data_IF_105635513350
#
_entry.id   IF_105635513350
#
_cell.length_a   1.000
_cell.length_b   1.000
_cell.length_c   1.000
_cell.angle_alpha   90.00
_cell.angle_beta   90.00
_cell.angle_gamma   90.00
#
_symmetry.space_group_name_H-M   'P 1'
#
loop_
_entity.id
_entity.type
_entity.pdbx_description
1 polymer ?
#
# COMPACT_ATOMS: atom_id res chain seq x y z
N UNK A 1 23.97 9.29 -1.71
CA UNK A 1 22.66 9.26 -1.94
C UNK A 1 21.32 8.52 -1.51
N UNK A 2 20.51 8.32 -0.31
CA UNK A 2 19.86 7.49 0.10
C UNK A 2 19.01 6.75 -1.09
N UNK A 3 19.10 5.51 -1.40
CA UNK A 3 17.30 5.05 -1.94
C UNK A 3 16.04 5.68 -1.28
N UNK A 4 15.72 5.59 -2.21
CA UNK A 4 14.10 6.17 -2.01
C UNK A 4 13.31 4.74 -1.09
N UNK A 5 12.95 5.44 0.37
CA UNK A 5 12.34 4.12 0.92
C UNK A 5 10.65 3.90 1.01
N UNK A 6 10.11 3.20 0.99
CA UNK A 6 8.77 2.56 0.07
C UNK A 6 8.22 1.59 1.45
N UNK A 7 7.33 2.02 2.18
CA UNK A 7 7.07 1.09 3.35
C UNK A 7 5.75 0.54 3.07
N UNK A 8 5.54 -0.98 2.94
CA UNK A 8 4.64 -1.83 2.79
C UNK A 8 4.17 -2.28 4.20
N UNK A 9 3.04 -1.74 4.77
CA UNK A 9 2.74 -3.06 5.63
C UNK A 9 2.52 -4.67 5.18
N UNK A 10 2.97 -5.35 6.29
CA UNK A 10 2.81 -6.84 6.29
C UNK A 10 1.33 -7.31 6.76
N UNK A 11 0.21 -6.88 6.22
CA UNK A 11 -0.96 -6.89 6.65
C UNK A 11 -2.23 -6.45 5.34
N UNK A 12 -3.64 -7.36 5.50
CA UNK A 12 -4.40 -7.59 4.51
C UNK A 12 -3.73 -8.44 2.84
N UNK A 13 -3.62 -7.84 2.01
CA UNK A 13 -3.56 -8.02 0.80
C UNK A 13 -2.01 -8.19 0.42
N UNK A 14 -1.11 -7.76 1.48
CA UNK A 14 0.14 -8.13 1.44
C UNK A 14 0.46 -9.17 1.17
N UNK A 15 -0.05 -10.45 1.68
CA UNK A 15 0.32 -12.06 1.49
C UNK A 15 0.03 -12.59 0.05
N UNK A 16 -0.48 -11.70 -0.58
CA UNK A 16 -1.42 -12.06 -2.27
C UNK A 16 0.05 -11.27 -3.04
N UNK A 17 -0.01 -9.98 -2.66
CA UNK A 17 0.29 -8.89 -3.83
C UNK A 17 1.96 -8.65 -3.47
N UNK A 18 2.27 -8.87 -2.44
CA UNK A 18 3.79 -8.49 -1.76
C UNK A 18 4.96 -8.96 -3.07
N UNK A 19 5.11 -10.30 -3.22
CA UNK A 19 6.06 -10.30 -4.30
C UNK A 19 6.27 -9.52 -5.50
N UNK A 20 4.73 -9.57 -5.99
CA UNK A 20 4.44 -8.16 -7.64
C UNK A 20 5.13 -7.02 -6.65
N UNK A 21 4.66 -6.32 -6.03
CA UNK A 21 4.86 -4.62 -5.64
C UNK A 21 6.79 -4.57 -4.82
N UNK A 22 6.58 -5.68 -4.08
CA UNK A 22 8.49 -5.42 -3.86
C UNK A 22 9.22 -5.96 -5.15
N UNK A 23 8.81 -6.85 -5.95
CA UNK A 23 10.41 -7.00 -6.92
C UNK A 23 9.99 -5.74 -8.36
N UNK A 24 8.79 -5.07 -8.47
CA UNK A 24 8.38 -3.88 -9.16
C UNK A 24 8.96 -2.29 -8.72
N UNK A 25 9.19 -2.39 -7.23
CA UNK A 25 9.72 -1.11 -6.50
C UNK A 25 10.91 -1.61 -6.28
N UNK A 26 11.54 -2.35 -6.12
CA UNK A 26 13.11 -2.91 -5.68
C UNK A 26 13.77 -2.38 -7.23
N UNK A 27 13.04 -3.49 -8.39
CA UNK A 27 13.42 -3.49 -9.88
C UNK A 27 13.68 -1.93 -10.36
N UNK A 28 13.43 -0.92 -9.83
CA UNK A 28 13.37 0.27 -10.02
C UNK A 28 13.91 1.14 -9.53
N UNK A 29 14.85 0.81 -8.05
CA UNK A 29 15.84 1.50 -7.13
C UNK A 29 15.37 1.86 -5.82
N UNK A 30 14.21 1.33 -5.54
CA UNK A 30 13.30 1.72 -4.13
C UNK A 30 13.85 0.88 -3.42
N UNK A 31 14.04 1.28 -2.12
CA UNK A 31 14.56 0.44 -0.87
C UNK A 31 12.99 0.06 -0.22
N UNK A 32 12.76 -1.31 -0.16
CA UNK A 32 11.11 -1.96 0.71
C UNK A 32 11.17 -2.21 1.81
N UNK A 33 10.03 -1.37 2.68
CA UNK A 33 10.67 -1.54 4.11
C UNK A 33 9.43 -2.54 4.87
N UNK A 34 9.56 -3.33 5.30
CA UNK A 34 8.19 -4.06 6.05
C UNK A 34 7.95 -3.72 7.21
N UNK A 35 6.93 -4.27 7.81
CA UNK A 35 6.51 -3.76 9.25
C UNK A 35 6.86 -4.72 9.77
N UNK A 36 6.93 -5.56 9.48
CA UNK A 36 7.26 -7.34 10.32
C UNK A 36 5.92 -7.71 10.38
N UNK A 37 5.66 -9.15 11.39
CA UNK A 37 4.74 -9.55 11.94
C UNK A 37 4.44 -8.49 12.99
N UNK A 38 2.33 -9.18 12.88
CA UNK A 38 1.93 -8.30 13.90
C UNK A 38 2.37 -8.69 15.27
N UNK A 39 2.38 -7.35 16.09
CA UNK A 39 2.73 -7.72 17.55
C UNK A 39 1.86 -7.19 18.46
N UNK A 40 1.77 -7.38 19.41
CA UNK A 40 0.53 -6.98 20.52
C UNK A 40 0.97 -5.04 20.69
N UNK A 41 1.78 -4.46 20.26
CA UNK A 41 1.96 -3.46 20.77
C UNK A 41 1.34 -2.40 18.98
N UNK A 42 1.43 -3.49 18.05
CA UNK A 42 1.02 -2.98 16.66
C UNK A 42 -0.81 -2.91 16.77
N UNK A 43 -1.06 -4.29 17.31
CA UNK A 43 -2.77 -4.60 17.54
C UNK A 43 -3.50 -3.50 18.45
N UNK A 44 -2.28 -3.04 19.50
CA UNK A 44 -3.18 -2.44 20.76
C UNK A 44 -3.33 -0.90 19.88
N UNK A 45 -1.80 -0.41 19.50
CA UNK A 45 -1.72 0.79 18.55
C UNK A 45 -3.12 1.20 17.44
N UNK A 46 -3.12 0.13 16.56
CA UNK A 46 -4.00 0.12 15.57
C UNK A 46 -5.55 -0.18 15.94
N UNK A 47 -6.04 -0.71 17.35
CA UNK A 47 -7.43 -0.20 17.98
C UNK A 47 -7.68 0.76 18.57
N UNK A 48 -6.77 1.69 19.23
CA UNK A 48 -6.86 2.89 19.78
C UNK A 48 -6.60 4.35 18.87
N UNK A 49 -6.26 4.01 17.45
CA UNK A 49 -6.19 4.98 16.25
C UNK A 49 -7.51 4.40 15.31
N UNK A 50 -7.97 3.58 15.38
CA UNK A 50 -8.73 2.99 14.64
C UNK A 50 -9.95 4.09 14.78
N UNK A 51 -11.21 4.16 13.62
CA UNK A 51 -12.76 4.36 14.09
C UNK A 51 -13.39 3.10 14.58
N UNK A 52 -14.13 3.42 15.69
CA UNK A 52 -15.14 2.29 16.32
C UNK A 52 -15.22 0.75 15.15
N UNK A 53 -16.35 1.33 14.05
CA UNK A 53 -16.72 0.87 13.28
C UNK A 53 -16.05 0.22 11.92
N UNK A 54 -14.75 -0.72 12.27
CA UNK A 54 -14.16 -0.91 11.21
C UNK A 54 -13.70 -2.54 11.71
N UNK A 55 -13.32 -3.12 10.87
CA UNK A 55 -13.23 -4.82 11.37
C UNK A 55 -12.07 -5.06 11.51
N UNK A 56 -11.87 -5.92 12.47
CA UNK A 56 -10.57 -6.14 13.06
C UNK A 56 -9.02 -6.04 12.57
N UNK A 57 -8.95 -7.01 11.22
CA UNK A 57 -7.71 -6.96 10.39
C UNK A 57 -7.06 -5.10 9.71
N UNK A 58 -8.32 -4.48 9.49
CA UNK A 58 -7.72 -3.01 8.82
C UNK A 58 -7.80 -2.12 10.70
N UNK A 59 -8.12 -2.89 11.80
CA UNK A 59 -7.45 -2.10 13.11
C UNK A 59 -6.14 -2.74 12.97
N UNK A 60 -5.93 -3.92 13.03
CA UNK A 60 -4.08 -4.54 12.34
C UNK A 60 -3.74 -3.39 11.56
N UNK A 61 -3.81 -3.40 10.38
CA UNK A 61 -3.34 -2.81 9.35
C UNK A 61 -3.01 -1.05 9.79
N UNK A 62 -3.72 -0.51 10.48
CA UNK A 62 -3.49 0.66 11.14
C UNK A 62 -2.05 0.49 12.13
N UNK A 63 -1.80 -0.24 12.46
CA UNK A 63 -0.76 -0.70 13.97
C UNK A 63 0.61 -0.83 12.80
N UNK A 64 0.40 -1.48 11.70
CA UNK A 64 1.29 -1.71 11.04
C UNK A 64 1.81 -0.16 10.40
N UNK A 65 0.80 0.24 9.59
CA UNK A 65 1.00 1.55 9.12
C UNK A 65 1.76 2.52 10.19
N UNK A 66 1.66 2.27 11.53
CA UNK A 66 1.81 3.41 12.66
C UNK A 66 3.47 3.17 12.76
N UNK A 67 3.92 1.72 12.21
CA UNK A 67 5.72 1.20 12.93
C UNK A 67 5.88 1.54 11.94
N UNK A 68 5.37 2.04 10.52
CA UNK A 68 6.28 2.23 9.12
C UNK A 68 6.61 3.63 9.43
N UNK A 69 5.22 4.47 9.63
CA UNK A 69 5.26 5.48 9.09
C UNK A 69 6.63 6.90 9.10
N UNK A 70 7.52 6.12 10.90
CA UNK A 70 8.68 7.00 10.62
C UNK A 70 10.00 6.58 10.30
N UNK A 71 9.85 5.65 9.72
CA UNK A 71 11.00 4.57 9.29
C UNK A 71 11.28 4.93 7.38
N UNK A 72 10.06 5.34 6.74
CA UNK A 72 10.02 5.40 5.55
C UNK A 72 9.95 6.81 4.91
N UNK A 73 10.21 7.07 3.37
CA UNK A 73 9.49 8.33 3.18
C UNK A 73 8.14 8.32 2.09
N UNK A 74 7.68 7.37 1.65
CA UNK A 74 6.32 6.91 1.43
C UNK A 74 6.05 5.40 1.76
N UNK A 75 4.17 5.93 2.36
CA UNK A 75 3.83 4.02 2.61
C UNK A 75 2.87 3.97 1.17
N UNK A 76 2.97 2.61 0.93
CA UNK A 76 2.41 1.96 -0.21
C UNK A 76 1.20 1.35 0.64
N UNK A 77 0.07 1.93 0.14
CA UNK A 77 -1.76 1.19 0.28
C UNK A 77 -2.57 1.64 -0.46
N UNK A 78 -2.43 0.51 -1.91
CA UNK A 78 -3.31 0.06 -2.57
C UNK A 78 -4.82 0.10 -2.76
N UNK A 79 -5.54 1.29 -3.31
CA UNK A 79 -6.30 0.78 -3.52
C UNK A 79 -7.30 -0.31 -4.04
N UNK A 80 -7.65 -1.52 -3.44
CA UNK A 80 -8.11 -2.46 -4.40
C UNK A 80 -9.79 -2.42 -4.68
N UNK A 81 -10.04 -2.43 -5.77
CA UNK A 81 -11.51 -2.30 -6.04
C UNK A 81 -11.90 -3.63 -6.66
N UNK A 82 -11.60 -4.34 -8.00
CA UNK A 82 -11.94 -5.35 -8.80
C UNK A 82 -10.35 -5.67 -9.38
N UNK A 83 -10.59 -7.54 -8.55
CA UNK A 83 -9.30 -7.59 -9.69
C UNK A 83 -9.42 -8.83 -10.16
N UNK A 84 -10.81 -9.44 -10.36
CA UNK A 84 -11.18 -10.20 -11.21
C UNK A 84 -13.44 -9.64 -11.53
N UNK A 85 -13.52 -10.66 -12.59
CA UNK A 85 -14.48 -10.13 -13.12
C UNK A 85 -15.65 -10.76 -12.19
N UNK A 86 -16.36 -9.58 -11.78
CA UNK A 86 -17.43 -10.42 -10.71
C UNK A 86 -17.64 -10.51 -9.25
N UNK A 87 -16.13 -10.15 -8.96
CA UNK A 87 -16.06 -9.84 -7.47
C UNK A 87 -15.15 -8.76 -7.06
N UNK A 88 -15.60 -8.25 -6.15
CA UNK A 88 -15.66 -6.73 -5.53
C UNK A 88 -14.80 -7.06 -3.86
N UNK A 89 -13.78 -6.31 -3.90
CA UNK A 89 -13.44 -6.10 -2.78
C UNK A 89 -14.44 -4.94 -0.99
N UNK A 90 -13.95 -5.65 -0.11
CA UNK A 90 -15.20 -4.83 0.33
C UNK A 90 -15.27 -3.34 0.84
N UNK A 91 -16.18 -2.48 1.02
CA UNK A 91 -15.93 -1.40 1.07
C UNK A 91 -14.97 -0.89 1.80
N UNK A 92 -14.15 -1.42 2.70
CA UNK A 92 -13.25 -1.25 3.56
C UNK A 92 -11.64 -0.52 2.65
N UNK A 93 -11.70 -1.97 1.91
CA UNK A 93 -10.62 -1.99 1.08
C UNK A 93 -10.88 -0.93 0.03
N UNK A 94 -11.62 -0.63 -0.54
CA UNK A 94 -11.90 0.25 -1.39
C UNK A 94 -11.39 1.43 -0.68
N UNK A 95 -12.26 2.22 0.57
CA UNK A 95 -11.98 2.97 1.55
C UNK A 95 -10.62 3.50 2.16
N UNK A 96 -9.72 2.25 2.32
CA UNK A 96 -8.37 1.80 3.17
C UNK A 96 -7.17 2.91 3.10
N UNK A 97 -6.93 3.53 2.01
CA UNK A 97 -6.24 4.78 1.80
C UNK A 97 -6.32 6.02 2.67
N UNK A 98 -7.74 6.01 2.25
CA UNK A 98 -8.44 7.33 3.06
C UNK A 98 -8.21 7.07 4.09
N UNK A 99 -9.24 6.13 4.48
CA UNK A 99 -9.23 5.88 5.91
C UNK A 99 -8.47 6.18 6.56
N UNK A 100 -7.26 5.83 6.53
CA UNK A 100 -5.63 5.83 7.16
C UNK A 100 -5.36 7.26 7.10
N UNK A 101 -5.61 8.39 5.45
CA UNK A 101 -5.22 9.57 5.79
C UNK A 101 -6.35 10.05 6.42
N UNK A 102 -7.30 9.78 7.19
CA UNK A 102 -8.62 10.65 7.60
C UNK A 102 -8.24 10.46 9.24
N UNK A 103 -7.59 9.24 9.22
CA UNK A 103 -7.59 8.86 10.67
C UNK A 103 -6.58 9.27 11.43
N UNK A 104 -5.28 8.79 11.00
CA UNK A 104 -3.89 9.01 11.48
C UNK A 104 -3.12 10.23 11.02
N UNK A 105 -2.64 11.00 11.76
CA UNK A 105 -1.64 12.38 11.73
C UNK A 105 -0.22 11.95 11.62
N UNK A 106 0.30 12.83 10.84
CA UNK A 106 1.88 13.04 11.04
C UNK A 106 2.25 11.98 9.92
N UNK A 107 1.64 11.50 8.60
CA UNK A 107 2.04 9.51 8.12
C UNK A 107 3.06 10.94 6.68
N UNK A 108 3.74 10.51 6.29
CA UNK A 108 4.77 10.49 5.18
C UNK A 108 3.59 10.32 3.74
N UNK A 109 3.79 10.82 2.51
CA UNK A 109 3.00 10.81 1.16
C UNK A 109 2.83 9.35 0.91
N UNK A 110 0.92 8.79 0.63
CA UNK A 110 0.99 7.76 0.72
C UNK A 110 1.05 7.65 -1.18
N UNK A 111 1.87 6.08 -1.54
CA UNK A 111 1.42 6.02 -2.98
C UNK A 111 0.24 5.11 -2.93
N UNK A 112 -1.25 5.41 -3.31
CA UNK A 112 -2.18 4.85 -3.04
C UNK A 112 -2.64 4.52 -5.02
N UNK A 113 -1.92 3.27 -5.51
CA UNK A 113 -2.91 2.89 -7.05
C UNK A 113 -4.16 2.14 -6.62
N UNK A 114 -4.94 2.97 -7.49
CA UNK A 114 -6.09 2.34 -7.85
C UNK A 114 -6.40 1.28 -8.78
N UNK A 115 -6.71 -0.08 -8.43
CA UNK A 115 -6.37 -1.47 -9.01
C UNK A 115 -7.83 -1.74 -9.82
N UNK A 116 -8.40 -1.48 -10.56
CA UNK A 116 -9.98 -2.14 -10.60
C UNK A 116 -9.83 -2.13 -12.67
N UNK A 117 -10.06 -3.26 -12.39
CA UNK A 117 -9.69 -4.31 -13.98
C UNK A 117 -11.22 -3.86 -14.77
N UNK A 118 -12.03 -3.60 -14.45
CA UNK A 118 -13.00 -2.87 -15.32
C UNK A 118 -13.26 -1.75 -16.44
N UNK A 119 -12.29 -0.76 -15.57
CA UNK A 119 -11.80 0.46 -16.14
C UNK A 119 -10.53 0.54 -16.81
N UNK A 120 -10.86 0.95 -17.94
CA UNK A 120 -9.03 1.10 -18.71
C UNK A 120 -8.18 1.40 -18.33
N UNK A 121 -8.53 2.76 -17.01
CA UNK A 121 -7.22 3.58 -17.19
C UNK A 121 -6.92 2.95 -15.19
N UNK A 122 -7.67 1.82 -14.67
CA UNK A 122 -7.18 1.68 -13.80
C UNK A 122 -6.71 0.07 -13.51
N UNK A 123 -6.85 -0.69 -15.10
CA UNK A 123 -6.08 -1.68 -15.29
C UNK A 123 -4.68 -2.29 -15.14
N UNK A 124 -4.19 -3.56 -14.57
CA UNK A 124 -2.79 -3.47 -13.81
C UNK A 124 -1.97 -2.48 -14.32
N UNK A 125 -1.44 -2.52 -15.66
CA UNK A 125 -0.66 -2.11 -16.60
C UNK A 125 -0.29 -0.08 -15.80
N UNK A 126 -1.70 0.29 -16.40
CA UNK A 126 -1.70 2.18 -15.69
C UNK A 126 -1.19 2.21 -14.20
N UNK A 127 -1.73 1.31 -13.60
CA UNK A 127 -1.57 1.97 -11.95
C UNK A 127 -0.07 1.75 -11.88
N UNK A 128 0.44 0.60 -12.32
CA UNK A 128 1.93 0.70 -11.98
C UNK A 128 2.93 1.60 -12.54
N UNK A 129 2.39 2.11 -14.13
CA UNK A 129 3.20 3.12 -14.75
C UNK A 129 3.00 4.48 -13.69
N UNK A 130 2.09 4.78 -13.19
CA UNK A 130 1.68 5.78 -11.96
C UNK A 130 2.72 5.65 -10.89
N UNK A 131 2.70 4.96 -10.26
CA UNK A 131 4.10 4.41 -9.46
C UNK A 131 5.42 4.18 -9.53
N UNK A 132 5.42 3.64 -11.42
CA UNK A 132 7.21 3.78 -11.14
C UNK A 132 7.33 4.65 -11.54
N UNK A 133 7.05 6.32 -12.25
CA UNK A 133 6.86 7.53 -12.96
C UNK A 133 7.30 8.24 -11.27
N UNK A 134 7.11 8.03 -10.23
CA UNK A 134 7.13 8.31 -8.16
C UNK A 134 8.74 8.13 -8.66
N UNK A 135 9.41 7.13 -8.54
CA UNK A 135 10.40 6.51 -8.32
C UNK A 135 11.53 6.80 -9.58
N UNK A 136 11.43 6.77 -11.28
CA UNK A 136 12.05 6.95 -12.05
C UNK A 136 11.26 7.85 -13.44
N UNK A 137 12.11 8.52 -14.13
CA UNK A 137 11.77 8.93 -15.27
C UNK A 137 11.83 8.13 -16.73
N UNK A 138 12.27 7.02 -16.06
CA UNK A 138 12.93 5.92 -17.34
C UNK A 138 11.57 5.11 -17.66
N UNK A 139 10.78 5.64 -18.58
CA UNK A 139 9.28 4.39 -18.79
C UNK A 139 9.64 3.40 -19.62
N UNK A 140 10.87 3.04 -20.20
CA UNK A 140 11.21 1.98 -20.63
C UNK A 140 11.59 0.62 -19.25
N UNK A 141 12.43 1.41 -18.48
CA UNK A 141 12.50 0.49 -16.96
C UNK A 141 11.57 -0.09 -16.35
N UNK A 142 10.14 1.35 -16.07
CA UNK A 142 8.94 1.08 -15.77
C UNK A 142 8.10 -0.31 -16.44
N UNK A 143 8.36 -0.39 -17.88
CA UNK A 143 7.71 -1.51 -18.40
C UNK A 143 8.49 -3.01 -18.33
N UNK A 144 10.10 -2.66 -18.41
CA UNK A 144 10.66 -3.95 -17.80
C UNK A 144 10.55 -4.55 -16.27
N UNK A 145 10.29 -3.81 -15.54
CA UNK A 145 9.98 -4.22 -14.26
C UNK A 145 9.03 -4.71 -13.88
N UNK A 146 7.87 -4.92 -14.99
CA UNK A 146 6.77 -5.33 -14.81
C UNK A 146 6.01 -6.63 -15.32
#
# INVERSE_FOLDING_TARGET
MGNLKIGIPQALLYYEYFPLWKNFLEGLGAEVIISGPTTKEMLDLGVKSAISEICFPVKVFYGHVMSLKDRVDYLFIPRMVCVEKGAYFCPKFLGLPDMVKSSLFSLPPLIEPTIDIRKPTTNYKNPFLAVGKLITNNSKKIYQSF
#
